data_IF_002896067464
#
_entry.id   IF_002896067464
#
_cell.length_a   1.000
_cell.length_b   1.000
_cell.length_c   1.000
_cell.angle_alpha   90.00
_cell.angle_beta   90.00
_cell.angle_gamma   90.00
#
_symmetry.space_group_name_H-M   'P 1'
#
loop_
_entity.id
_entity.type
_entity.pdbx_description
1 polymer ?
#
# COMPACT_ATOMS: atom_id res chain seq x y z
N UNK A 1 -17.98 -13.29 2.78
CA UNK A 1 -16.86 -12.48 2.20
C UNK A 1 -16.77 -11.28 3.65
N UNK A 2 -15.45 -11.39 3.78
CA UNK A 2 -15.12 -10.66 5.15
C UNK A 2 -15.21 -9.43 4.36
N UNK A 3 -15.90 -8.13 5.40
CA UNK A 3 -15.94 -6.71 5.31
C UNK A 3 -14.27 -6.29 5.15
N UNK A 4 -13.88 -5.83 3.72
CA UNK A 4 -12.74 -4.80 3.81
C UNK A 4 -12.18 -3.63 4.26
N UNK A 5 -11.98 -3.77 5.57
CA UNK A 5 -11.50 -2.24 6.47
C UNK A 5 -10.49 -2.11 7.20
N UNK A 6 -9.97 -0.97 7.52
CA UNK A 6 -8.51 -0.75 8.00
C UNK A 6 -8.77 -1.84 9.07
N UNK A 7 -9.12 -2.13 10.21
CA UNK A 7 -8.80 -3.28 11.03
C UNK A 7 -8.06 -4.84 10.18
N UNK A 8 -8.94 -5.22 9.48
CA UNK A 8 -9.30 -6.35 8.55
C UNK A 8 -7.36 -6.50 7.80
N UNK A 9 -6.81 -5.35 7.32
CA UNK A 9 -5.84 -4.69 6.67
C UNK A 9 -4.49 -4.91 7.57
N UNK A 10 -5.05 -4.00 8.47
CA UNK A 10 -4.09 -4.11 10.26
C UNK A 10 -3.79 -5.47 10.39
N UNK A 11 -4.52 -6.34 10.89
CA UNK A 11 -4.62 -7.69 11.41
C UNK A 11 -3.57 -8.34 10.15
N UNK A 12 -3.65 -8.23 9.28
CA UNK A 12 -2.95 -8.64 8.21
C UNK A 12 -1.19 -8.24 8.43
N UNK A 13 -0.98 -7.19 9.13
CA UNK A 13 0.48 -7.34 9.05
C UNK A 13 0.31 -5.52 8.28
N UNK A 14 -0.81 -4.58 7.52
CA UNK A 14 -0.61 -4.10 6.24
C UNK A 14 -0.45 -2.62 7.69
N UNK A 15 0.44 -1.65 6.82
CA UNK A 15 0.62 -0.26 7.98
C UNK A 15 -0.25 0.47 7.29
N UNK A 16 -0.75 1.33 8.02
CA UNK A 16 -1.38 2.56 7.69
C UNK A 16 -2.88 2.35 6.19
N UNK A 17 -3.32 1.21 6.58
CA UNK A 17 -4.49 1.08 5.23
C UNK A 17 -4.92 2.29 5.29
N UNK A 18 -5.52 2.55 3.88
CA UNK A 18 -6.05 3.95 3.66
C UNK A 18 -6.94 3.33 2.48
N UNK A 19 -8.64 3.64 2.17
CA UNK A 19 -8.76 3.70 1.53
C UNK A 19 -9.11 4.98 0.86
N UNK A 20 -8.51 4.93 -0.74
CA UNK A 20 -8.20 6.02 -1.83
C UNK A 20 -9.37 6.38 -2.31
N UNK A 21 -9.87 7.56 -3.15
CA UNK A 21 -10.79 8.15 -3.65
C UNK A 21 -11.62 7.63 -4.24
N UNK A 22 -10.95 6.70 -5.18
CA UNK A 22 -11.43 5.99 -5.84
C UNK A 22 -11.94 4.46 -5.55
N UNK A 23 -12.35 4.48 -4.13
CA UNK A 23 -13.01 3.19 -3.42
C UNK A 23 -12.00 2.30 -3.43
N UNK A 24 -10.69 1.96 -4.10
CA UNK A 24 -9.53 0.84 -3.73
C UNK A 24 -8.62 1.27 -2.29
N UNK A 25 -7.86 0.16 -1.91
CA UNK A 25 -7.28 0.23 -0.66
C UNK A 25 -6.08 0.23 -1.14
N UNK A 26 -5.55 1.04 -0.41
CA UNK A 26 -3.81 0.78 -0.37
C UNK A 26 -3.24 0.63 1.37
N UNK A 27 -2.01 0.62 1.06
CA UNK A 27 -1.09 0.17 2.65
C UNK A 27 0.17 0.09 2.33
N UNK A 28 0.78 0.21 3.48
CA UNK A 28 2.24 -0.09 3.47
C UNK A 28 2.83 -1.04 3.88
N UNK A 29 3.68 -2.00 4.00
CA UNK A 29 4.40 -3.45 4.54
C UNK A 29 5.40 -3.26 4.47
N UNK A 30 5.78 -3.29 5.65
CA UNK A 30 7.58 -3.63 5.87
C UNK A 30 7.88 -4.71 5.54
N UNK A 31 8.89 -4.77 4.75
CA UNK A 31 10.22 -5.78 4.10
C UNK A 31 11.63 -5.74 4.88
N UNK A 32 12.62 -6.41 4.88
CA UNK A 32 13.60 -7.16 5.36
C UNK A 32 14.66 -5.25 5.83
N UNK A 33 14.32 -4.89 4.45
CA UNK A 33 15.17 -3.29 4.30
C UNK A 33 14.31 -2.37 3.75
N UNK A 34 13.40 -2.62 3.03
CA UNK A 34 12.55 -1.79 2.38
C UNK A 34 11.05 -1.83 2.85
N UNK A 35 10.65 -0.38 2.67
CA UNK A 35 8.92 -0.33 2.73
C UNK A 35 8.21 -0.50 1.54
N UNK A 36 7.18 -1.49 1.30
CA UNK A 36 6.50 -1.56 0.30
C UNK A 36 5.02 -0.93 0.22
N UNK A 37 4.46 0.21 -0.72
CA UNK A 37 3.08 0.46 -0.63
C UNK A 37 2.55 -0.18 -1.93
N UNK A 38 1.33 -1.28 -1.44
CA UNK A 38 0.87 -1.78 -1.99
C UNK A 38 -0.56 -1.44 -2.66
N UNK A 39 -0.70 -1.41 -3.44
CA UNK A 39 -2.09 -0.90 -4.10
C UNK A 39 -3.17 -1.98 -4.36
N UNK A 40 -4.42 -1.72 -4.37
CA UNK A 40 -5.47 -2.90 -4.84
C UNK A 40 -5.11 -3.79 -3.69
N UNK A 41 -5.44 -3.86 -2.20
CA UNK A 41 -5.52 -4.54 -1.18
C UNK A 41 -7.10 -4.76 -1.61
N UNK A 42 -6.74 -6.42 -1.44
CA UNK A 42 -7.74 -7.55 -1.17
C UNK A 42 -7.51 -8.62 -0.04
N UNK A 43 -8.75 -9.66 0.16
CA UNK A 43 -7.87 -10.56 0.83
C UNK A 43 -7.18 -11.46 0.44
N UNK A 44 -6.27 -10.83 1.52
CA UNK A 44 -5.06 -12.03 1.51
C UNK A 44 -3.69 -11.46 0.24
N UNK A 45 -3.99 -10.03 -0.69
CA UNK A 45 -3.75 -10.22 -1.70
C UNK A 45 -3.42 -8.62 -1.79
N UNK A 46 -2.48 -8.10 -2.92
CA UNK A 46 -2.67 -6.78 -3.42
C UNK A 46 -2.55 -6.99 -5.04
N UNK A 47 -2.50 -6.01 -5.80
CA UNK A 47 -2.21 -6.04 -7.15
C UNK A 47 -1.02 -5.55 -7.68
N UNK A 48 -0.66 -4.18 -6.88
CA UNK A 48 1.13 -3.92 -7.28
C UNK A 48 1.53 -3.46 -5.64
N UNK A 49 2.99 -3.77 -6.09
CA UNK A 49 3.97 -3.11 -4.79
C UNK A 49 4.85 -2.58 -5.27
N UNK A 50 5.02 -1.27 -4.85
CA UNK A 50 5.96 0.16 -5.01
C UNK A 50 6.92 -0.13 -4.04
N UNK A 51 8.68 -0.37 -3.76
CA UNK A 51 9.18 -0.70 -2.61
C UNK A 51 10.07 0.80 -2.56
N UNK A 52 10.11 1.36 -1.58
CA UNK A 52 10.90 2.41 -0.82
C UNK A 52 12.06 1.89 -0.02
N UNK A 53 13.18 2.83 0.21
CA UNK A 53 14.04 2.60 0.70
C UNK A 53 13.92 3.28 2.10
N UNK A 54 13.24 3.87 2.24
CA UNK A 54 12.85 4.99 3.28
C UNK A 54 11.56 4.88 3.56
N UNK A 55 11.09 4.37 4.83
CA UNK A 55 9.61 4.71 5.39
C UNK A 55 8.75 5.88 4.92
N UNK A 56 9.83 7.07 5.41
CA UNK A 56 8.91 8.47 5.45
C UNK A 56 8.96 9.01 4.05
N UNK A 57 9.51 8.11 2.73
CA UNK A 57 9.18 8.67 1.51
C UNK A 57 8.16 7.74 0.83
N UNK A 58 7.59 6.47 1.46
CA UNK A 58 6.85 5.52 1.49
C UNK A 58 5.09 6.03 2.01
N UNK A 59 5.18 6.52 3.56
CA UNK A 59 4.33 6.88 3.52
C UNK A 59 3.63 8.48 2.56
N UNK A 60 4.77 9.75 2.68
CA UNK A 60 4.35 10.50 1.65
C UNK A 60 3.83 9.97 0.70
N UNK A 61 4.05 8.98 -0.25
CA UNK A 61 3.81 8.37 -1.49
C UNK A 61 2.40 7.75 -1.42
N UNK A 62 1.79 7.24 -0.34
CA UNK A 62 0.84 6.70 0.31
C UNK A 62 -0.36 7.69 0.25
N UNK A 63 -0.12 8.81 0.82
CA UNK A 63 -0.87 10.21 1.20
C UNK A 63 -1.01 11.04 -0.14
N UNK A 64 -0.23 10.66 -0.95
CA UNK A 64 -0.58 11.59 -2.35
C UNK A 64 -1.00 10.82 -3.44
N UNK A 65 -1.49 9.43 -3.14
CA UNK A 65 -2.12 8.61 -4.54
C UNK A 65 -3.88 9.65 -3.80
N UNK A 66 -4.17 8.81 -5.44
CA UNK A 66 -6.22 9.20 -5.69
C UNK A 66 -6.59 7.95 -6.09
N UNK A 67 -5.70 6.84 -6.64
CA UNK A 67 -6.38 5.64 -7.13
C UNK A 67 -5.24 4.91 -7.25
N UNK A 68 -5.67 3.29 -7.17
CA UNK A 68 -4.98 1.99 -7.55
C UNK A 68 -4.11 2.10 -8.64
N UNK A 69 -4.33 2.89 -9.60
CA UNK A 69 -3.79 3.13 -10.70
C UNK A 69 -2.79 4.02 -10.98
N UNK A 70 -2.71 4.98 -9.91
CA UNK A 70 -1.24 5.42 -9.91
C UNK A 70 -0.15 5.39 -9.56
N UNK A 71 0.41 5.84 -10.10
CA UNK A 71 2.58 5.19 -10.21
C UNK A 71 3.06 6.46 -9.30
N UNK A 72 3.55 5.75 -8.11
CA UNK A 72 4.17 6.95 -7.27
C UNK A 72 5.47 7.36 -7.40
N UNK A 73 6.17 8.23 -7.33
CA UNK A 73 7.45 8.37 -7.62
C UNK A 73 8.38 8.62 -6.39
N UNK A 74 9.52 8.00 -6.65
CA UNK A 74 10.99 7.89 -5.72
C UNK A 74 11.04 6.32 -5.62
N UNK A 75 10.41 5.13 -5.71
CA UNK A 75 10.36 3.61 -5.58
C UNK A 75 11.31 3.57 -5.71
N UNK A 76 12.27 2.23 -5.61
CA UNK A 76 13.68 1.74 -5.75
C UNK A 76 13.01 0.29 -6.88
N UNK A 77 12.23 -0.33 -6.32
CA UNK A 77 11.49 -1.43 -7.00
C UNK A 77 9.93 -1.08 -7.43
N UNK A 78 9.71 -2.06 -8.45
CA UNK A 78 8.32 -2.44 -8.63
C UNK A 78 8.15 -3.83 -8.67
N UNK A 79 6.73 -4.30 -7.91
CA UNK A 79 6.24 -5.79 -8.16
C UNK A 79 4.81 -5.67 -8.63
N UNK A 80 4.14 -6.97 -9.31
CA UNK A 80 2.73 -6.79 -9.04
C UNK A 80 2.55 -7.53 -7.75
#
# INVERSE_FOLDING_TARGET
>A
MPILDKDFFTEQGYLQPRQLPDGSWAALMPLLYTTGLCLGLRDQTYERRFCFERPDAAVRALNALESKDDEPTGWIARRP
#
